data_IF_038835426681
#
_entry.id   IF_038835426681
#
_cell.length_a   1.000
_cell.length_b   1.000
_cell.length_c   1.000
_cell.angle_alpha   90.00
_cell.angle_beta   90.00
_cell.angle_gamma   90.00
#
_symmetry.space_group_name_H-M   'P 1'
#
loop_
_entity.id
_entity.type
_entity.pdbx_description
1 polymer ?
#
# COMPACT_ATOMS: atom_id res chain seq x y z
N UNK A 1 4.09 -39.92 13.28
CA UNK A 1 5.44 -39.40 12.88
C UNK A 1 4.34 -37.83 12.54
N UNK A 2 3.42 -38.49 10.95
CA UNK A 2 3.07 -37.88 10.74
C UNK A 2 2.30 -36.18 11.07
N UNK A 3 1.65 -36.59 12.39
CA UNK A 3 1.09 -35.95 13.32
C UNK A 3 2.39 -34.85 13.37
N UNK A 4 3.00 -35.20 14.18
CA UNK A 4 4.26 -34.40 14.74
C UNK A 4 4.73 -33.53 13.88
N UNK A 5 5.11 -33.85 12.35
CA UNK A 5 5.32 -33.24 11.36
C UNK A 5 4.40 -32.45 11.25
N UNK A 6 3.02 -32.20 10.82
CA UNK A 6 2.42 -31.42 10.64
C UNK A 6 2.01 -30.33 11.68
N UNK A 7 2.23 -30.84 13.20
CA UNK A 7 2.43 -29.80 14.28
C UNK A 7 3.78 -28.41 14.05
N UNK A 8 4.93 -29.42 13.79
CA UNK A 8 6.31 -28.57 13.33
C UNK A 8 5.73 -26.93 11.97
N UNK A 9 5.13 -28.20 11.14
CA UNK A 9 4.76 -27.37 9.91
C UNK A 9 3.67 -26.14 10.37
N UNK A 10 2.71 -26.40 11.08
CA UNK A 10 1.59 -25.28 11.40
C UNK A 10 2.35 -23.94 12.30
N UNK A 11 3.48 -24.43 13.49
CA UNK A 11 3.97 -23.24 14.08
C UNK A 11 5.19 -22.83 12.88
N UNK A 12 5.91 -22.73 12.19
CA UNK A 12 6.59 -23.14 11.19
C UNK A 12 5.74 -21.51 10.20
N UNK A 13 4.31 -21.66 10.02
CA UNK A 13 3.66 -21.20 9.42
C UNK A 13 2.88 -20.25 10.29
N UNK A 14 2.60 -20.42 11.20
CA UNK A 14 2.06 -19.49 12.26
C UNK A 14 3.30 -18.38 12.58
N UNK A 15 4.50 -18.41 12.75
CA UNK A 15 5.12 -18.04 12.96
C UNK A 15 5.58 -16.56 11.87
N UNK A 16 5.85 -17.63 10.20
CA UNK A 16 5.63 -16.73 9.46
C UNK A 16 4.81 -16.12 9.13
N UNK A 17 3.24 -16.23 9.64
CA UNK A 17 2.26 -15.73 8.76
C UNK A 17 2.03 -14.52 10.07
N UNK A 18 2.73 -14.20 11.12
CA UNK A 18 2.83 -13.69 12.05
C UNK A 18 3.65 -12.77 12.02
N UNK A 19 4.89 -12.67 11.45
CA UNK A 19 5.57 -12.22 10.93
C UNK A 19 5.35 -10.77 9.62
N UNK A 20 5.02 -12.03 8.32
CA UNK A 20 3.97 -11.14 7.54
C UNK A 20 3.53 -9.94 7.73
N UNK A 21 1.86 -10.29 8.78
CA UNK A 21 1.27 -9.43 9.62
C UNK A 21 2.41 -8.01 9.73
N UNK A 22 3.17 -8.29 10.55
CA UNK A 22 3.60 -7.41 11.38
C UNK A 22 4.80 -6.51 10.38
N UNK A 23 4.98 -7.16 9.55
CA UNK A 23 5.74 -6.60 8.37
C UNK A 23 5.07 -5.95 7.48
N UNK A 24 3.98 -6.66 6.73
CA UNK A 24 2.87 -5.32 6.36
C UNK A 24 2.63 -4.37 6.85
N UNK A 25 2.38 -4.42 8.49
CA UNK A 25 1.77 -2.83 9.44
C UNK A 25 2.87 -2.27 9.49
N UNK A 26 3.90 -2.20 9.37
CA UNK A 26 5.14 -1.87 9.44
C UNK A 26 5.05 -0.89 8.11
N UNK A 27 4.84 -1.44 7.07
CA UNK A 27 5.30 -0.91 5.45
C UNK A 27 3.48 -0.24 5.62
N UNK A 28 2.73 -0.27 5.58
CA UNK A 28 1.28 0.25 5.57
C UNK A 28 1.46 1.28 6.38
N UNK A 29 2.08 1.96 6.94
CA UNK A 29 2.81 3.32 7.23
C UNK A 29 3.76 4.18 6.52
N UNK A 30 4.08 3.54 5.92
CA UNK A 30 5.42 4.21 4.59
C UNK A 30 4.19 4.19 3.31
N UNK A 31 4.72 5.18 2.22
CA UNK A 31 4.37 4.96 0.78
C UNK A 31 5.38 3.93 0.34
N UNK A 32 4.70 2.62 0.37
CA UNK A 32 5.68 1.34 -0.69
C UNK A 32 5.74 1.27 -1.89
N UNK A 33 6.78 1.54 -2.15
CA UNK A 33 7.12 1.16 -3.83
C UNK A 33 5.99 0.09 -4.97
N UNK A 34 5.53 0.08 -5.75
CA UNK A 34 4.99 -1.02 -6.41
C UNK A 34 5.37 -2.80 -6.49
N UNK A 35 6.79 -2.32 -6.44
CA UNK A 35 8.00 -3.59 -6.50
C UNK A 35 8.13 -4.55 -5.37
N UNK A 36 7.25 -3.73 -3.89
CA UNK A 36 7.44 -4.32 -2.53
C UNK A 36 6.22 -4.50 -2.47
N UNK A 37 5.16 -4.14 -2.88
CA UNK A 37 3.85 -4.84 -2.83
C UNK A 37 3.54 -5.96 -4.00
N UNK A 38 4.28 -6.59 -5.04
CA UNK A 38 4.34 -7.92 -5.70
C UNK A 38 4.63 -8.97 -5.01
N UNK A 39 6.10 -8.65 -3.99
CA UNK A 39 7.01 -9.27 -3.28
C UNK A 39 6.11 -9.85 -2.06
N UNK A 40 5.39 -8.70 -1.49
CA UNK A 40 3.63 -8.88 -0.24
C UNK A 40 2.88 -9.92 -0.70
N UNK A 41 2.40 -9.43 -1.76
CA UNK A 41 1.37 -10.79 -2.58
C UNK A 41 1.78 -11.87 -2.66
N UNK A 42 2.71 -12.25 -3.52
CA UNK A 42 3.35 -13.69 -3.49
C UNK A 42 3.74 -14.29 -2.39
N UNK A 43 4.32 -13.46 -1.39
CA UNK A 43 4.53 -14.26 -0.06
C UNK A 43 3.46 -14.77 0.64
N UNK A 44 2.43 -13.52 1.03
CA UNK A 44 0.94 -14.02 1.25
C UNK A 44 0.32 -14.78 0.54
N UNK A 45 0.31 -14.73 -0.45
CA UNK A 45 -0.08 -15.99 -1.61
C UNK A 45 0.12 -17.33 -0.50
N UNK A 46 1.39 -17.54 -0.54
CA UNK A 46 2.45 -19.01 -0.18
C UNK A 46 1.86 -19.23 1.19
N UNK A 47 1.84 -18.50 1.73
CA UNK A 47 1.70 -18.77 2.89
C UNK A 47 0.01 -18.90 3.58
N UNK A 48 -0.95 -18.29 2.67
CA UNK A 48 -2.22 -18.89 2.43
C UNK A 48 -2.39 -20.38 1.81
N UNK A 49 -1.84 -20.54 0.54
CA UNK A 49 -1.95 -22.01 0.34
C UNK A 49 -1.31 -22.82 0.92
N UNK A 50 -0.37 -23.12 1.55
CA UNK A 50 0.39 -24.11 2.76
C UNK A 50 -0.53 -23.93 3.45
N UNK A 51 -1.01 -22.91 4.40
CA UNK A 51 -1.95 -23.12 5.98
C UNK A 51 -3.03 -23.65 5.31
N UNK A 52 -3.81 -23.59 4.04
CA UNK A 52 -4.89 -24.16 3.45
C UNK A 52 -4.78 -25.52 3.51
N UNK A 53 -3.35 -25.87 2.70
CA UNK A 53 -2.74 -26.80 2.55
C UNK A 53 -3.12 -28.26 3.60
N UNK A 54 -2.39 -27.89 4.85
CA UNK A 54 -2.12 -28.07 5.89
C UNK A 54 -3.54 -28.77 6.69
N UNK A 55 -4.27 -28.18 6.63
CA UNK A 55 -5.66 -28.27 7.40
C UNK A 55 -6.27 -29.14 6.27
N UNK A 56 -6.28 -29.10 4.85
CA UNK A 56 -6.62 -30.12 4.18
C UNK A 56 -5.65 -31.54 4.97
N UNK A 57 -4.93 -31.78 4.51
CA UNK A 57 -3.77 -32.80 5.04
C UNK A 57 -4.62 -33.39 6.00
N UNK A 58 -4.88 -32.41 7.06
CA UNK A 58 -5.38 -32.70 8.52
C UNK A 58 -6.33 -33.65 8.57
N UNK A 59 -7.58 -33.21 7.38
CA UNK A 59 -8.70 -33.43 7.33
C UNK A 59 -8.72 -34.64 6.63
N UNK A 60 -8.08 -35.30 5.45
CA UNK A 60 -7.35 -36.52 5.09
C UNK A 60 -6.80 -37.35 5.87
N UNK A 61 -6.11 -37.19 6.71
CA UNK A 61 -5.62 -38.01 7.69
C UNK A 61 -6.88 -38.35 8.50
N UNK A 62 -7.93 -37.92 9.21
CA UNK A 62 -8.35 -38.15 10.52
C UNK A 62 -9.65 -38.91 9.47
N UNK A 63 -10.00 -38.39 8.18
CA UNK A 63 -10.88 -39.09 7.22
C UNK A 63 -10.34 -40.41 7.02
N UNK A 64 -9.23 -40.38 6.47
CA UNK A 64 -9.17 -42.10 6.63
C UNK A 64 -8.69 -42.91 7.97
N UNK A 65 -8.20 -42.25 8.60
CA UNK A 65 -7.74 -42.69 9.92
C UNK A 65 -9.55 -43.34 10.39
N UNK A 66 -10.65 -42.74 10.38
CA UNK A 66 -11.73 -42.98 10.55
C UNK A 66 -12.41 -43.90 10.13
N UNK A 67 -12.19 -44.27 8.73
CA UNK A 67 -12.57 -45.17 7.37
C UNK A 67 -11.84 -46.03 7.06
N UNK A 68 -10.56 -46.58 7.08
CA UNK A 68 -9.89 -47.71 6.93
C UNK A 68 -9.34 -47.46 6.05
N UNK A 69 -9.39 -46.62 5.10
CA UNK A 69 -9.22 -46.72 3.70
C UNK A 69 -6.93 -46.24 3.92
N UNK A 70 -6.56 -46.40 4.71
CA UNK A 70 -4.89 -45.74 4.80
C UNK A 70 -3.97 -45.72 3.80
N UNK A 71 -4.03 -46.47 2.71
CA UNK A 71 -3.53 -46.96 1.24
C UNK A 71 -3.80 -45.90 0.33
N UNK A 72 -4.74 -45.17 0.32
CA UNK A 72 -5.07 -44.21 -0.05
C UNK A 72 -4.65 -42.85 0.45
N UNK A 73 -4.25 -42.46 1.50
CA UNK A 73 -4.09 -41.38 1.77
C UNK A 73 -3.27 -40.42 1.20
N UNK A 74 -2.00 -40.81 0.79
CA UNK A 74 -1.06 -40.25 -0.08
C UNK A 74 -1.58 -39.51 -1.02
N UNK A 75 -2.53 -40.34 -1.60
CA UNK A 75 -3.11 -39.89 -3.17
C UNK A 75 -3.91 -39.08 -2.78
N UNK A 76 -4.66 -38.95 -1.30
CA UNK A 76 -5.45 -37.60 -1.23
C UNK A 76 -5.33 -36.28 -0.65
N UNK A 77 -3.59 -36.71 0.05
CA UNK A 77 -3.11 -35.59 0.21
C UNK A 77 -2.61 -34.72 -1.00
N UNK A 78 -1.97 -35.74 -1.80
CA UNK A 78 -1.04 -35.24 -3.12
C UNK A 78 -2.57 -34.35 -3.71
N UNK A 79 -3.72 -34.97 -3.98
CA UNK A 79 -4.88 -34.56 -5.11
C UNK A 79 -5.26 -33.13 -4.05
N UNK A 80 -5.47 -33.09 -2.70
CA UNK A 80 -5.46 -31.81 -2.25
C UNK A 80 -4.72 -30.93 -2.51
N UNK A 81 -3.26 -31.02 -2.04
CA UNK A 81 -2.76 -30.02 -2.69
C UNK A 81 -2.91 -29.54 -3.92
N UNK A 82 -3.33 -30.43 -4.69
CA UNK A 82 -2.86 -29.93 -6.65
C UNK A 82 -4.46 -29.17 -6.90
N UNK A 83 -5.00 -29.26 -5.82
CA UNK A 83 -6.51 -28.42 -6.12
C UNK A 83 -6.28 -27.09 -5.15
N UNK A 84 -6.31 -27.30 -3.78
CA UNK A 84 -6.53 -26.37 -2.86
C UNK A 84 -5.41 -25.65 -3.00
N UNK A 85 -3.93 -25.94 -3.56
CA UNK A 85 -2.84 -24.85 -3.36
C UNK A 85 -3.40 -23.73 -4.54
N UNK A 86 -3.65 -23.65 -5.90
CA UNK A 86 -3.95 -23.12 -6.91
C UNK A 86 -4.79 -22.34 -6.60
N UNK A 87 -6.34 -22.83 -5.89
CA UNK A 87 -7.40 -22.01 -6.02
C UNK A 87 -6.81 -21.20 -4.83
N UNK A 88 -6.27 -21.56 -3.37
CA UNK A 88 -6.31 -20.75 -2.86
C UNK A 88 -5.35 -19.52 -3.43
N UNK A 89 -4.12 -19.84 -4.14
CA UNK A 89 -3.60 -18.38 -4.48
C UNK A 89 -4.67 -17.95 -5.51
N UNK A 90 -5.09 -18.11 -6.61
CA UNK A 90 -6.39 -17.41 -7.36
C UNK A 90 -7.27 -17.02 -6.40
N UNK A 91 -8.19 -17.29 -4.97
CA UNK A 91 -8.58 -16.77 -4.28
C UNK A 91 -7.77 -15.31 -3.67
N UNK A 92 -6.48 -15.92 -3.23
CA UNK A 92 -5.75 -14.35 -2.09
C UNK A 92 -5.97 -13.51 -3.38
N UNK A 93 -5.20 -13.43 -4.81
CA UNK A 93 -4.83 -12.86 -5.58
C UNK A 93 -5.93 -12.29 -6.32
N UNK A 94 -7.33 -12.74 -6.60
CA UNK A 94 -8.40 -12.32 -7.34
C UNK A 94 -9.35 -11.47 -6.67
N UNK A 95 -9.52 -11.99 -5.51
CA UNK A 95 -10.81 -11.18 -4.58
C UNK A 95 -10.40 -9.61 -4.26
N UNK A 96 -8.95 -9.18 -4.05
CA UNK A 96 -9.03 -7.58 -3.94
C UNK A 96 -9.18 -7.10 -5.06
N UNK A 97 -8.98 -7.86 -6.04
CA UNK A 97 -9.33 -7.00 -7.67
C UNK A 97 -10.82 -6.86 -7.62
N UNK A 98 -11.57 -8.18 -7.79
CA UNK A 98 -12.76 -8.33 -7.71
C UNK A 98 -13.87 -6.97 -6.78
N UNK A 99 -13.15 -7.02 -5.50
CA UNK A 99 -14.10 -6.49 -4.44
C UNK A 99 -14.03 -4.72 -4.94
N UNK A 100 -12.50 -4.39 -5.29
CA UNK A 100 -12.35 -2.90 -6.07
C UNK A 100 -13.29 -3.29 -7.17
N UNK A 101 -13.51 -3.78 -8.37
CA UNK A 101 -13.92 -3.29 -9.13
C UNK A 101 -15.35 -3.36 -8.99
N UNK A 102 -15.92 -4.46 -8.52
CA UNK A 102 -17.20 -4.27 -7.99
C UNK A 102 -17.97 -3.22 -7.17
N UNK A 103 -16.93 -2.70 -6.54
CA UNK A 103 -17.02 -1.02 -6.04
C UNK A 103 -17.68 -0.24 -6.68
N UNK A 104 -18.84 0.57 -6.29
CA UNK A 104 -19.84 1.16 -6.50
C UNK A 104 -18.80 2.87 -7.43
N UNK A 105 -19.03 3.14 -8.69
CA UNK A 105 -17.78 4.57 -9.32
C UNK A 105 -18.37 5.63 -8.55
N UNK A 106 -19.49 5.83 -7.85
CA UNK A 106 -19.80 7.24 -6.80
C UNK A 106 -18.79 6.81 -5.50
N UNK A 107 -18.55 5.60 -5.38
CA UNK A 107 -17.89 5.37 -4.05
C UNK A 107 -15.88 5.17 -3.96
N UNK A 108 -15.86 5.46 -5.41
CA UNK A 108 -14.28 5.36 -5.80
C UNK A 108 -13.83 6.65 -5.39
N UNK A 109 -14.12 7.81 -5.03
CA UNK A 109 -13.81 9.48 -4.62
C UNK A 109 -13.23 9.15 -3.06
N UNK A 110 -14.09 7.97 -2.52
CA UNK A 110 -13.44 7.47 -0.84
C UNK A 110 -11.66 6.97 -0.76
N UNK A 111 -11.50 6.46 -1.80
CA UNK A 111 -10.33 6.13 -1.73
C UNK A 111 -8.94 7.29 -2.42
N UNK A 112 -9.33 8.29 -3.14
CA UNK A 112 -8.77 9.70 -2.42
C UNK A 112 -8.61 9.98 -1.27
N UNK A 113 -10.05 10.31 -0.51
CA UNK A 113 -10.20 11.34 0.53
C UNK A 113 -9.08 10.74 1.30
N UNK A 114 -9.17 8.71 1.51
CA UNK A 114 -8.60 8.17 2.27
C UNK A 114 -6.93 8.48 2.18
N UNK A 115 -6.45 8.44 0.72
CA UNK A 115 -5.26 8.88 0.16
C UNK A 115 -4.62 9.78 0.86
N UNK A 116 -4.90 10.88 0.61
CA UNK A 116 -4.97 12.47 1.37
C UNK A 116 -5.39 12.30 2.84
N UNK A 117 -5.76 11.88 3.80
CA UNK A 117 -5.76 11.38 5.03
C UNK A 117 -4.76 10.58 5.18
N UNK A 118 -4.64 9.66 4.56
CA UNK A 118 -3.79 9.06 4.94
C UNK A 118 -1.67 9.60 5.38
N UNK A 119 -1.78 10.13 3.83
CA UNK A 119 -0.57 11.21 4.11
C UNK A 119 -0.51 12.32 4.79
N UNK A 120 -1.79 12.85 5.34
CA UNK A 120 -1.84 13.66 6.26
C UNK A 120 -1.57 13.80 7.20
N UNK A 121 -1.92 11.99 7.62
CA UNK A 121 -1.52 11.70 9.77
C UNK A 121 -0.34 10.76 9.76
N UNK A 122 0.38 10.42 8.35
CA UNK A 122 1.90 9.98 8.62
C UNK A 122 2.40 10.71 8.81
N UNK A 123 2.24 11.79 7.84
CA UNK A 123 3.50 13.08 8.30
C UNK A 123 2.85 14.57 9.05
N UNK A 124 2.23 14.05 9.76
CA UNK A 124 1.69 14.97 10.76
C UNK A 124 1.08 16.58 10.14
N UNK A 125 0.69 16.05 9.58
CA UNK A 125 -0.20 17.61 8.35
C UNK A 125 -1.51 17.41 8.80
N UNK A 126 -1.64 16.88 9.53
CA UNK A 126 -3.20 16.09 9.94
C UNK A 126 -3.82 15.61 10.84
N UNK A 127 -4.06 15.93 11.73
CA UNK A 127 -4.60 15.32 13.23
C UNK A 127 -6.65 15.34 13.09
N UNK A 128 -7.19 14.38 12.82
CA UNK A 128 -8.53 14.24 13.37
C UNK A 128 -8.38 14.29 15.08
N UNK A 129 -9.88 15.48 15.15
CA UNK A 129 -10.37 15.57 16.14
C UNK A 129 -10.39 14.58 17.32
N UNK A 130 -10.09 14.02 18.50
CA UNK A 130 -10.62 13.11 19.33
C UNK A 130 -10.08 11.89 18.84
N UNK A 131 -9.10 11.70 17.80
CA UNK A 131 -7.91 10.33 17.53
C UNK A 131 -6.84 10.71 18.12
N UNK A 132 -6.33 10.16 19.21
CA UNK A 132 -4.81 10.20 19.39
C UNK A 132 -3.94 9.42 18.35
N UNK A 133 -3.99 9.32 17.53
CA UNK A 133 -3.23 8.57 16.51
C UNK A 133 -1.45 8.73 16.72
N UNK A 134 -0.90 10.27 17.04
CA UNK A 134 0.08 10.32 17.47
C UNK A 134 0.75 9.72 18.39
N UNK A 135 -0.38 9.87 19.42
CA UNK A 135 0.52 9.11 20.18
C UNK A 135 0.69 7.30 20.23
N UNK A 136 0.00 7.06 19.12
CA UNK A 136 0.33 5.21 18.95
C UNK A 136 0.65 5.17 17.56
N UNK A 137 1.10 6.24 16.96
CA UNK A 137 1.88 6.18 15.35
C UNK A 137 2.73 5.01 14.90
N UNK A 138 3.70 4.80 15.83
CA UNK A 138 4.76 3.76 16.12
C UNK A 138 4.33 2.64 17.33
N UNK A 139 2.71 2.66 17.32
CA UNK A 139 2.80 1.16 18.18
C UNK A 139 1.44 0.40 16.82
N UNK A 140 1.50 -0.97 17.46
CA UNK A 140 0.53 -1.65 16.77
C UNK A 140 -1.16 -1.25 16.46
N UNK A 141 -1.65 0.01 17.63
CA UNK A 141 -3.02 0.55 17.29
C UNK A 141 -3.09 1.68 16.28
N UNK A 142 -1.92 2.53 16.06
CA UNK A 142 -2.00 3.26 15.01
C UNK A 142 -1.63 2.71 13.31
N UNK A 143 -0.62 1.77 13.68
CA UNK A 143 -0.18 1.23 12.46
C UNK A 143 -1.72 0.12 12.03
N UNK A 144 -2.22 -0.27 12.39
CA UNK A 144 -3.54 -1.00 12.24
C UNK A 144 -4.25 -0.11 11.72
N UNK A 145 -4.89 1.29 12.48
CA UNK A 145 -5.64 2.11 12.19
C UNK A 145 -5.31 2.61 10.63
N UNK A 146 -4.18 3.03 10.44
CA UNK A 146 -3.63 3.58 8.87
C UNK A 146 -3.63 2.40 7.98
N UNK A 147 -3.71 1.36 8.46
CA UNK A 147 -3.61 0.10 7.31
C UNK A 147 -4.96 0.26 6.90
N UNK A 148 -5.99 0.17 7.90
CA UNK A 148 -7.57 -0.06 7.75
C UNK A 148 -8.11 1.19 7.21
N UNK A 149 -7.64 2.58 7.14
CA UNK A 149 -8.20 3.98 6.81
C UNK A 149 -8.65 4.09 5.57
N UNK A 150 -8.48 3.25 4.33
CA UNK A 150 -8.88 3.17 3.27
C UNK A 150 -10.54 2.42 3.28
N UNK A 151 -10.45 1.37 3.94
CA UNK A 151 -12.01 0.40 4.28
C UNK A 151 -12.54 1.70 5.23
N UNK A 152 -12.41 2.30 5.70
CA UNK A 152 -13.43 2.46 7.18
C UNK A 152 -13.17 3.80 6.34
N UNK A 153 -12.73 4.70 5.63
CA UNK A 153 -13.40 5.97 5.01
C UNK A 153 -14.16 5.43 4.00
N UNK A 154 -14.09 4.33 3.27
CA UNK A 154 -15.46 3.58 2.05
C UNK A 154 -16.76 3.32 2.66
N UNK A 155 -16.57 2.72 3.89
CA UNK A 155 -17.95 2.79 4.75
C UNK A 155 -18.94 3.35 5.04
N UNK A 156 -18.21 4.80 4.64
CA UNK A 156 -18.89 6.28 4.97
C UNK A 156 -18.86 6.59 6.69
N UNK A 157 -19.16 8.13 6.70
CA UNK A 157 -18.82 8.77 7.92
C UNK A 157 -18.80 10.19 7.43
N UNK A 158 -19.54 10.85 8.88
CA UNK A 158 -20.06 12.37 9.19
C UNK A 158 -18.24 13.01 8.81
N UNK A 159 -17.01 12.38 8.68
CA UNK A 159 -15.63 13.19 8.60
C UNK A 159 -15.58 13.09 7.37
N UNK A 160 -16.13 11.79 6.08
CA UNK A 160 -16.35 11.97 4.69
C UNK A 160 -16.64 12.70 4.26
N UNK A 161 -18.32 12.71 4.59
CA UNK A 161 -18.84 13.85 4.44
C UNK A 161 -18.60 15.76 4.29
N UNK A 162 -17.69 15.64 5.87
CA UNK A 162 -16.85 17.32 6.24
C UNK A 162 -15.92 17.01 4.43
N UNK A 163 -15.21 16.33 4.49
CA UNK A 163 -14.20 15.61 3.28
C UNK A 163 -14.70 16.22 2.22
N UNK A 164 -15.99 15.74 1.55
CA UNK A 164 -16.81 15.79 0.81
C UNK A 164 -17.11 17.19 0.05
N UNK A 165 -17.66 18.33 0.86
CA UNK A 165 -18.19 19.32 0.64
C UNK A 165 -16.92 20.18 0.38
N UNK A 166 -15.69 19.91 0.65
CA UNK A 166 -14.60 21.01 0.18
C UNK A 166 -13.11 20.39 0.36
N UNK A 167 -13.16 19.35 -0.66
CA UNK A 167 -12.18 18.33 -0.92
C UNK A 167 -10.89 18.46 -1.58
N UNK A 168 -10.83 19.73 -2.63
CA UNK A 168 -9.78 20.53 -2.69
C UNK A 168 -9.05 21.63 -1.89
N UNK A 169 -9.58 21.97 -0.83
CA UNK A 169 -9.41 22.25 -0.11
C UNK A 169 -8.65 22.02 1.53
N UNK A 170 -9.06 20.63 1.37
CA UNK A 170 -8.78 19.49 2.59
C UNK A 170 -7.21 19.13 2.01
N UNK A 171 -7.49 18.50 1.24
CA UNK A 171 -6.14 18.08 0.07
C UNK A 171 -4.61 19.33 0.15
N UNK A 172 -5.34 20.79 0.10
CA UNK A 172 -4.32 21.66 -0.28
C UNK A 172 -4.16 21.88 1.07
N UNK A 173 -4.70 22.01 2.36
CA UNK A 173 -4.55 22.08 3.78
C UNK A 173 -3.44 20.86 3.82
N UNK A 174 -3.92 19.66 3.74
CA UNK A 174 -2.70 18.48 4.11
C UNK A 174 -1.48 18.24 3.09
N UNK A 175 -1.57 18.91 2.03
CA UNK A 175 -0.47 18.72 1.63
C UNK A 175 0.61 20.34 1.24
N UNK A 176 0.03 21.33 1.73
CA UNK A 176 1.06 22.18 2.37
C UNK A 176 1.90 22.24 3.79
N UNK A 177 0.83 21.34 5.06
CA UNK A 177 1.79 20.58 5.76
C UNK A 177 3.17 19.72 5.26
N UNK A 178 2.48 18.65 4.43
CA UNK A 178 3.01 17.70 3.81
C UNK A 178 4.69 18.40 3.10
N UNK A 179 4.13 18.92 2.40
CA UNK A 179 5.06 19.48 1.82
C UNK A 179 6.32 20.74 2.39
N UNK A 180 5.92 20.87 3.63
CA UNK A 180 6.39 21.87 4.68
C UNK A 180 7.63 20.72 5.48
N UNK A 181 7.21 19.52 5.74
CA UNK A 181 7.52 18.74 6.35
C UNK A 181 8.21 18.15 5.56
N UNK A 182 8.03 17.68 4.02
CA UNK A 182 9.05 16.95 3.46
C UNK A 182 9.91 17.86 2.58
N UNK A 183 10.00 18.78 2.66
CA UNK A 183 10.73 19.83 2.20
C UNK A 183 12.06 19.71 1.67
N UNK A 184 13.09 18.82 2.47
CA UNK A 184 14.50 18.35 1.97
C UNK A 184 14.23 16.76 1.10
N UNK A 185 13.34 16.07 1.18
CA UNK A 185 13.32 15.06 0.61
C UNK A 185 12.55 15.43 -1.21
N UNK A 186 12.03 16.35 -0.95
CA UNK A 186 10.84 17.03 -2.06
C UNK A 186 12.56 17.64 -2.52
N UNK A 187 12.96 18.56 -2.12
CA UNK A 187 14.61 19.03 -3.02
C UNK A 187 15.06 17.76 -3.36
N UNK A 188 15.23 17.53 -2.65
CA UNK A 188 16.34 15.82 -2.85
C UNK A 188 16.12 15.08 -4.05
N UNK A 189 14.73 14.72 -4.30
CA UNK A 189 14.14 14.23 -5.41
C UNK A 189 14.31 15.10 -6.88
N UNK A 190 14.58 16.53 -6.67
CA UNK A 190 14.59 17.49 -7.78
C UNK A 190 15.99 17.15 -8.45
N UNK A 191 16.73 17.39 -6.98
CA UNK A 191 18.26 17.04 -7.19
C UNK A 191 18.41 15.38 -8.19
N UNK A 192 18.20 14.98 -7.70
CA UNK A 192 18.32 13.01 -8.11
C UNK A 192 17.96 12.55 -9.70
N UNK A 193 16.42 13.17 -9.42
CA UNK A 193 15.34 12.79 -10.99
C UNK A 193 15.46 13.94 -11.93
N UNK A 194 15.80 15.03 -11.73
CA UNK A 194 16.08 16.49 -12.83
C UNK A 194 17.19 16.65 -13.55
N UNK A 195 18.66 16.90 -12.50
CA UNK A 195 19.59 17.66 -12.36
C UNK A 195 20.63 16.94 -13.30
N UNK A 196 20.73 15.23 -12.96
CA UNK A 196 21.52 14.56 -13.89
C UNK A 196 20.79 14.65 -15.45
N UNK A 197 19.32 14.77 -16.01
CA UNK A 197 19.23 14.37 -17.13
C UNK A 197 19.27 16.44 -17.68
N UNK A 198 19.39 16.97 -17.24
CA UNK A 198 19.68 18.44 -16.88
C UNK A 198 21.18 18.37 -17.50
N UNK A 199 21.86 17.68 -16.70
CA UNK A 199 23.47 18.30 -16.86
C UNK A 199 23.66 17.26 -18.24
N UNK A 200 23.20 16.45 -18.48
CA UNK A 200 23.32 15.51 -19.93
C UNK A 200 22.91 16.62 -21.04
N UNK A 201 21.71 17.32 -20.67
CA UNK A 201 21.13 18.16 -21.92
C UNK A 201 22.64 19.50 -22.06
N UNK A 202 23.39 19.68 -20.92
CA UNK A 202 24.24 20.90 -20.84
C UNK A 202 25.58 21.16 -21.44
N UNK A 203 25.92 19.34 -21.09
CA UNK A 203 27.19 18.84 -22.05
C UNK A 203 27.11 18.97 -23.52
N UNK A 204 25.64 17.97 -23.85
CA UNK A 204 25.25 17.93 -25.33
C UNK A 204 25.30 19.41 -25.73
N UNK A 205 24.58 20.35 -25.18
CA UNK A 205 24.49 21.70 -25.83
C UNK A 205 25.71 22.22 -26.60
N UNK A 206 26.68 22.18 -25.10
CA UNK A 206 28.00 22.54 -25.23
C UNK A 206 28.54 21.84 -26.79
N UNK A 207 28.74 20.88 -27.14
CA UNK A 207 28.84 19.84 -28.00
C UNK A 207 28.48 20.27 -29.61
N UNK A 208 26.95 20.16 -29.23
CA UNK A 208 26.35 21.56 -30.63
C UNK A 208 26.79 23.03 -30.69
N UNK A 209 26.80 23.65 -29.57
CA UNK A 209 26.98 24.74 -29.98
C UNK A 209 28.55 25.07 -30.29
N UNK A 210 29.93 24.37 -29.80
CA UNK A 210 30.85 24.17 -30.61
C UNK A 210 30.98 24.24 -32.33
N UNK A 211 29.90 22.80 -32.44
CA UNK A 211 29.65 22.05 -33.99
C UNK A 211 29.07 23.59 -34.74
N UNK A 212 28.01 24.10 -34.07
CA UNK A 212 27.71 24.90 -34.88
C UNK A 212 28.41 26.34 -35.16
N UNK A 213 29.58 26.92 -34.36
CA UNK A 213 30.13 27.63 -34.82
C UNK A 213 31.44 27.12 -35.75
N UNK A 214 31.93 25.90 -35.73
CA UNK A 214 32.72 24.92 -36.63
C UNK A 214 32.19 24.81 -38.07
N UNK A 215 30.74 24.96 -38.15
CA UNK A 215 29.86 25.00 -39.75
C UNK A 215 29.79 23.69 -39.70
N UNK A 216 30.00 22.57 -38.96
CA UNK A 216 29.63 21.03 -39.02
C UNK A 216 27.92 21.31 -39.37
N UNK A 217 27.88 20.37 -40.43
CA UNK A 217 26.88 19.72 -41.14
C UNK A 217 26.02 18.62 -40.07
N UNK A 218 24.44 19.08 -39.60
CA UNK A 218 23.75 18.33 -38.99
C UNK A 218 23.52 18.95 -37.50
N UNK A 219 24.54 20.21 -37.26
CA UNK A 219 24.14 20.83 -35.96
C UNK A 219 23.48 21.96 -36.19
N UNK A 220 22.75 22.38 -36.97
CA UNK A 220 21.16 24.02 -37.14
C UNK A 220 20.04 22.72 -36.14
N UNK A 221 19.88 24.20 -36.00
CA UNK A 221 18.27 24.63 -34.93
C UNK A 221 17.45 23.10 -35.47
N UNK A 222 16.94 22.18 -34.70
CA UNK A 222 15.86 21.69 -35.11
C UNK A 222 14.76 21.43 -33.91
N UNK A 223 13.83 21.59 -33.76
CA UNK A 223 12.42 21.86 -33.46
C UNK A 223 12.40 20.30 -32.95
N UNK A 224 12.07 20.12 -31.22
CA UNK A 224 11.40 18.98 -31.25
C UNK A 224 10.42 18.30 -31.69
N UNK A 225 10.51 17.00 -32.09
CA UNK A 225 9.61 16.32 -33.21
C UNK A 225 7.91 16.03 -31.78
N UNK A 226 7.16 17.26 -31.96
CA UNK A 226 6.25 16.90 -31.44
C UNK A 226 5.33 15.55 -31.91
N UNK A 227 5.36 14.53 -31.20
CA UNK A 227 4.90 12.80 -31.93
C UNK A 227 3.27 12.87 -31.37
N UNK A 228 2.58 13.27 -32.65
CA UNK A 228 1.11 13.38 -32.53
C UNK A 228 0.50 11.97 -31.96
N UNK A 229 0.72 10.84 -31.99
CA UNK A 229 0.55 9.63 -32.19
C UNK A 229 1.51 8.76 -30.51
N UNK A 230 -0.12 8.29 -29.83
CA UNK A 230 0.64 7.59 -28.62
C UNK A 230 1.76 6.61 -29.21
N UNK A 231 1.61 5.75 -29.98
CA UNK A 231 2.41 4.39 -30.48
C UNK A 231 4.00 4.79 -30.61
N UNK A 232 4.53 6.03 -31.04
CA UNK A 232 5.81 6.35 -31.19
C UNK A 232 6.11 7.56 -29.98
N UNK A 233 5.35 7.61 -29.17
CA UNK A 233 5.28 8.51 -27.86
C UNK A 233 6.31 7.92 -26.31
N UNK A 234 6.86 6.90 -26.95
CA UNK A 234 7.84 5.74 -26.33
C UNK A 234 8.90 6.25 -26.08
N UNK A 235 9.60 7.00 -27.11
CA UNK A 235 11.25 7.47 -27.17
C UNK A 235 10.79 8.85 -26.65
N UNK A 236 11.52 8.80 -25.25
CA UNK A 236 11.58 10.12 -24.90
C UNK A 236 13.07 11.23 -25.29
N UNK A 237 12.45 12.29 -26.16
CA UNK A 237 14.12 12.50 -26.79
C UNK A 237 14.75 12.77 -25.98
N UNK A 238 16.07 12.30 -26.58
CA UNK A 238 17.69 12.49 -26.02
C UNK A 238 18.22 13.85 -26.11
N UNK A 239 19.28 13.62 -24.82
CA UNK A 239 20.06 14.99 -24.29
C UNK A 239 20.70 16.16 -26.12
N UNK A 240 20.51 14.75 -26.82
CA UNK A 240 20.65 15.68 -28.28
C UNK A 240 19.67 16.18 -28.63
N UNK A 241 18.53 16.14 -28.49
CA UNK A 241 17.54 16.36 -29.28
C UNK A 241 17.13 17.75 -28.58
N UNK A 242 17.08 17.59 -27.26
CA UNK A 242 17.07 18.83 -26.47
C UNK A 242 18.22 19.76 -26.52
N UNK A 243 19.28 19.55 -26.98
CA UNK A 243 20.21 20.36 -27.32
C UNK A 243 20.50 21.18 -28.42
N UNK A 244 19.97 20.31 -29.41
CA UNK A 244 19.59 20.76 -30.98
C UNK A 244 17.98 21.59 -31.10
N UNK A 245 17.28 21.74 -30.40
CA UNK A 245 16.22 22.43 -30.28
C UNK A 245 16.38 23.62 -29.59
N UNK A 246 16.98 23.78 -28.76
CA UNK A 246 17.43 25.12 -27.70
C UNK A 246 17.99 25.79 -28.52
N UNK A 247 18.04 27.35 -28.60
CA UNK A 247 18.44 28.91 -28.97
C UNK A 247 19.79 28.55 -28.81
N UNK A 248 20.61 28.86 -29.69
CA UNK A 248 22.10 29.16 -30.33
C UNK A 248 22.59 30.51 -28.62
N UNK A 249 23.83 30.17 -28.60
CA UNK A 249 24.53 31.51 -27.82
C UNK A 249 24.23 31.55 -26.70
N UNK A 250 23.60 30.41 -25.87
CA UNK A 250 22.92 30.74 -24.13
C UNK A 250 24.74 29.97 -23.45
N UNK A 251 25.07 31.23 -22.38
CA UNK A 251 25.94 31.19 -22.12
C UNK A 251 26.03 30.84 -20.77
N UNK A 252 25.47 29.91 -20.16
CA UNK A 252 25.17 30.13 -18.48
C UNK A 252 24.19 28.62 -18.69
N UNK A 253 24.01 28.25 -17.52
CA UNK A 253 23.09 26.84 -16.74
C UNK A 253 21.92 27.46 -16.65
N UNK A 254 21.53 28.99 -15.91
CA UNK A 254 20.45 29.33 -15.56
C UNK A 254 19.49 30.05 -17.12
N UNK A 255 20.50 30.12 -18.05
CA UNK A 255 20.12 30.21 -19.35
C UNK A 255 19.23 29.61 -19.87
N UNK A 256 19.79 28.10 -19.91
CA UNK A 256 19.64 26.60 -20.35
C UNK A 256 18.39 26.48 -19.52
N UNK A 257 18.28 26.39 -18.51
CA UNK A 257 16.77 25.57 -17.43
C UNK A 257 15.94 26.78 -17.77
N UNK A 258 16.17 27.86 -17.97
CA UNK A 258 15.29 29.17 -18.40
C UNK A 258 14.33 28.76 -20.23
N UNK A 259 15.06 27.94 -20.73
CA UNK A 259 14.63 27.40 -22.05
C UNK A 259 13.15 26.78 -22.26
N UNK A 260 12.36 27.36 -23.15
CA UNK A 260 10.83 26.59 -23.05
C UNK A 260 11.05 25.08 -23.27
N UNK A 261 12.08 24.23 -24.00
CA UNK A 261 12.18 22.77 -23.87
C UNK A 261 12.66 22.14 -22.86
N UNK A 262 13.64 22.83 -22.11
CA UNK A 262 13.57 22.34 -20.61
C UNK A 262 13.10 22.57 -19.37
N UNK A 263 12.15 23.56 -19.87
CA UNK A 263 10.75 23.84 -18.89
C UNK A 263 9.58 23.01 -19.23
N UNK A 264 9.55 22.34 -20.67
CA UNK A 264 8.11 21.34 -20.94
C UNK A 264 9.30 20.08 -20.37
N UNK A 265 10.41 19.77 -20.25
CA UNK A 265 11.01 18.57 -19.64
C UNK A 265 10.79 18.69 -18.77
N UNK A 266 10.84 19.86 -17.51
CA UNK A 266 10.81 20.42 -16.24
C UNK A 266 9.34 19.35 -15.57
N UNK A 267 8.32 20.28 -16.12
CA UNK A 267 7.18 20.16 -16.53
C UNK A 267 6.30 18.36 -16.61
N UNK A 268 7.33 17.64 -17.59
CA UNK A 268 6.77 16.45 -17.55
C UNK A 268 7.52 15.67 -16.64
N UNK A 269 8.40 15.40 -16.37
CA UNK A 269 9.17 14.94 -15.59
C UNK A 269 8.51 15.14 -13.87
N UNK A 270 8.61 16.03 -13.16
CA UNK A 270 8.30 16.16 -11.70
C UNK A 270 6.60 17.20 -11.29
N UNK A 271 6.24 16.37 -12.74
CA UNK A 271 4.26 16.19 -13.06
C UNK A 271 4.02 17.80 -11.46
N UNK A 272 3.20 17.19 -10.88
CA UNK A 272 2.58 17.57 -10.07
C UNK A 272 3.84 18.41 -8.67
N UNK A 273 5.09 18.31 -8.81
CA UNK A 273 5.68 19.08 -8.30
C UNK A 273 6.55 19.73 -8.63
N UNK A 274 6.23 20.61 -10.58
CA UNK A 274 6.78 21.83 -10.97
C UNK A 274 5.80 23.04 -10.66
N UNK A 275 6.38 23.97 -10.23
CA UNK A 275 5.59 25.03 -10.35
C UNK A 275 5.96 26.09 -11.15
N UNK A 276 5.17 26.80 -11.85
CA UNK A 276 5.28 27.68 -12.80
C UNK A 276 6.33 29.07 -12.57
N UNK A 277 7.32 28.85 -13.54
CA UNK A 277 8.19 30.10 -12.95
C UNK A 277 8.99 29.55 -12.23
N UNK A 278 9.37 28.41 -11.74
CA UNK A 278 10.27 27.84 -10.26
C UNK A 278 11.59 27.52 -11.00
N UNK A 279 12.53 28.33 -10.27
CA UNK A 279 14.10 28.46 -10.73
C UNK A 279 14.00 26.53 -10.39
N UNK A 280 14.60 26.17 -11.64
CA UNK A 280 14.97 24.61 -11.32
C UNK A 280 16.72 24.30 -10.89
N UNK A 281 17.29 25.32 -10.63
CA UNK A 281 18.47 25.04 -10.05
C UNK A 281 18.64 26.04 -8.89
N UNK A 282 17.22 26.62 -8.37
CA UNK A 282 17.56 26.90 -6.96
C UNK A 282 17.70 25.96 -5.76
N UNK A 283 18.56 26.86 -4.72
CA UNK A 283 19.30 26.43 -3.95
C UNK A 283 17.93 25.49 -2.55
N UNK A 284 18.65 25.29 -1.89
CA UNK A 284 17.25 24.32 -1.08
C UNK A 284 16.75 25.38 -0.30
N UNK A 285 17.23 26.96 0.32
CA UNK A 285 16.48 27.44 0.69
C UNK A 285 15.65 28.67 -0.34
N UNK A 286 16.34 28.86 -1.35
CA UNK A 286 14.97 29.22 -2.29
C UNK A 286 13.83 28.35 -2.98
N UNK A 287 13.86 26.99 -2.70
CA UNK A 287 13.13 25.84 -2.90
C UNK A 287 12.00 26.10 -2.21
N UNK A 288 12.10 26.50 -1.07
CA UNK A 288 11.38 26.57 0.01
C UNK A 288 9.48 27.25 -0.54
N UNK A 289 10.42 28.42 -1.21
CA UNK A 289 9.28 29.27 -2.26
C UNK A 289 8.13 29.02 -2.73
N UNK A 290 8.38 27.54 -3.09
CA UNK A 290 7.52 26.68 -4.14
C UNK A 290 6.96 25.78 -3.81
N UNK A 291 7.11 25.15 -2.09
CA UNK A 291 6.23 24.85 -1.23
C UNK A 291 4.80 24.78 -1.59
N UNK A 292 4.64 25.82 -1.62
CA UNK A 292 3.50 26.45 -1.97
C UNK A 292 1.87 26.17 -2.56
N UNK A 293 3.22 26.52 -3.81
CA UNK A 293 2.52 25.99 -5.16
C UNK A 293 2.78 24.55 -5.58
N UNK A 294 3.96 23.93 -5.11
CA UNK A 294 3.51 22.39 -4.91
C UNK A 294 2.43 21.89 -4.63
N UNK A 295 2.35 22.30 -3.23
CA UNK A 295 1.25 21.87 -2.40
C UNK A 295 -0.47 21.81 -3.14
N UNK A 296 -0.49 23.22 -3.62
CA UNK A 296 -1.42 23.54 -4.83
C UNK A 296 -1.78 22.81 -5.61
N UNK A 297 -0.50 22.39 -6.66
CA UNK A 297 -0.33 21.12 -7.78
C UNK A 297 -1.02 20.30 -7.28
N UNK A 298 -0.33 19.56 -6.08
CA UNK A 298 -0.38 17.98 -5.94
C UNK A 298 -1.91 18.28 -5.26
N UNK A 299 -2.58 19.29 -4.66
CA UNK A 299 -4.12 19.16 -4.40
C UNK A 299 -4.87 19.25 -5.68
N UNK A 300 -4.78 20.02 -6.61
CA UNK A 300 -5.50 19.98 -7.74
C UNK A 300 -4.94 19.00 -8.73
N UNK A 301 -4.32 17.85 -8.32
CA UNK A 301 -3.70 16.92 -9.43
C UNK A 301 -4.74 15.80 -8.64
N UNK A 302 -4.60 15.46 -7.85
CA UNK A 302 -5.62 14.40 -6.91
C UNK A 302 -6.94 14.93 -7.16
N UNK A 303 -7.38 16.18 -6.96
CA UNK A 303 -8.77 16.61 -6.67
C UNK A 303 -9.72 16.23 -8.57
N UNK A 304 -8.40 16.24 -9.51
CA UNK A 304 -8.53 16.46 -10.93
C UNK A 304 -8.89 14.75 -11.40
N UNK A 305 -7.87 14.04 -10.61
CA UNK A 305 -8.48 12.51 -10.54
C UNK A 305 -9.10 12.05 -11.09
N UNK A 306 -9.24 11.07 -12.51
CA UNK A 306 -10.78 10.69 -13.04
C UNK A 306 -11.03 9.29 -11.73
N UNK A 307 -12.52 10.24 -11.01
CA UNK A 307 -13.38 9.40 -10.01
C UNK A 307 -13.71 8.52 -10.60
N UNK A 308 -14.10 8.45 -12.41
CA UNK A 308 -14.73 6.72 -13.26
C UNK A 308 -13.57 6.29 -13.63
N UNK A 309 -12.40 7.07 -13.79
CA UNK A 309 -11.60 6.08 -14.92
C UNK A 309 -10.91 5.09 -14.17
N UNK A 310 -9.39 4.21 -15.11
CA UNK A 310 -8.56 3.45 -14.30
C UNK A 310 -7.84 3.86 -13.04
N UNK A 311 -7.53 5.14 -13.39
CA UNK A 311 -6.43 5.86 -12.10
C UNK A 311 -7.44 5.43 -10.99
N UNK A 312 -8.32 5.87 -10.14
CA UNK A 312 -9.04 5.84 -9.31
C UNK A 312 -9.08 4.35 -8.67
N UNK A 313 -9.62 3.30 -10.00
CA UNK A 313 -9.61 2.30 -9.60
C UNK A 313 -7.88 1.66 -9.28
N UNK A 314 -7.09 2.18 -9.75
CA UNK A 314 -5.80 1.65 -9.45
C UNK A 314 -5.52 1.89 -7.58
N UNK A 315 -5.83 2.97 -7.69
CA UNK A 315 -5.71 3.72 -5.96
C UNK A 315 -6.56 2.74 -5.17
N UNK A 316 -7.94 2.82 -5.49
CA UNK A 316 -9.07 1.94 -4.54
C UNK A 316 -8.26 0.13 -4.30
N UNK A 317 -7.48 -0.34 -5.75
CA UNK A 317 -7.16 -1.75 -5.57
C UNK A 317 -5.97 -1.57 -4.27
N UNK A 318 -5.02 -0.80 -4.63
CA UNK A 318 -3.92 -0.47 -3.58
C UNK A 318 -4.00 -0.33 -2.38
N UNK A 319 -5.54 0.14 -1.86
CA UNK A 319 -5.74 0.53 -0.52
C UNK A 319 -6.81 -0.75 -0.21
N UNK A 320 -7.34 -1.32 -0.71
CA UNK A 320 -7.86 -2.66 -0.69
C UNK A 320 -7.09 -3.62 -0.12
N UNK A 321 -5.52 -3.76 -0.56
CA UNK A 321 -4.86 -4.70 -0.80
C UNK A 321 -4.53 -5.15 0.31
N UNK A 322 -4.24 -3.89 1.15
CA UNK A 322 -3.09 -4.23 2.21
C UNK A 322 -3.89 -5.10 3.55
N UNK A 323 -5.50 -4.54 3.88
CA UNK A 323 -6.38 -4.76 4.40
C UNK A 323 -7.01 -6.18 3.97
N UNK A 324 -6.97 -6.56 3.42
CA UNK A 324 -7.33 -7.48 2.82
C UNK A 324 -6.40 -9.07 3.00
N UNK A 325 -4.92 -9.03 2.49
CA UNK A 325 -4.05 -9.18 2.79
C UNK A 325 -3.84 -9.87 4.24
N UNK A 326 -4.06 -8.64 5.32
CA UNK A 326 -3.71 -8.56 6.70
C UNK A 326 -5.37 -9.40 7.62
N UNK A 327 -6.46 -9.05 6.96
CA UNK A 327 -7.21 -9.99 7.11
C UNK A 327 -6.97 -11.42 7.04
N UNK A 328 -6.86 -11.97 5.39
CA UNK A 328 -6.45 -13.10 5.26
C UNK A 328 -5.09 -13.78 6.21
N UNK A 329 -4.02 -13.04 6.53
CA UNK A 329 -2.84 -13.17 7.32
C UNK A 329 -3.11 -13.67 8.77
N UNK A 330 -4.84 -12.83 9.18
CA UNK A 330 -5.04 -13.29 10.34
C UNK A 330 -5.77 -14.67 10.67
N UNK A 331 -6.85 -14.70 9.25
CA UNK A 331 -7.40 -16.31 9.37
C UNK A 331 -6.48 -17.07 8.80
N UNK A 332 -5.43 -16.94 8.45
CA UNK A 332 -4.62 -18.17 7.90
C UNK A 332 -4.03 -18.55 9.71
N UNK A 333 -3.45 -17.58 10.14
CA UNK A 333 -2.89 -17.18 11.83
C UNK A 333 -4.03 -18.24 12.23
N UNK A 334 -5.39 -17.88 12.72
CA UNK A 334 -6.12 -18.72 12.92
C UNK A 334 -6.43 -20.36 12.99
N UNK A 335 -5.89 -20.76 11.93
CA UNK A 335 -6.05 -21.64 11.13
C UNK A 335 -5.31 -22.72 11.59
N UNK A 336 -3.87 -22.31 11.65
CA UNK A 336 -2.92 -22.99 11.85
C UNK A 336 -2.25 -22.74 13.66
N UNK A 337 -3.47 -22.05 14.73
CA UNK A 337 -3.40 -22.14 15.83
C UNK A 337 -4.45 -23.12 16.06
N UNK A 338 -5.85 -23.46 15.13
CA UNK A 338 -6.42 -24.43 15.20
C UNK A 338 -5.98 -25.35 15.27
N UNK A 339 -5.06 -25.50 13.91
CA UNK A 339 -3.76 -27.08 13.93
C UNK A 339 -3.21 -27.45 15.14
N UNK A 340 -2.68 -26.60 15.64
CA UNK A 340 -1.49 -26.56 17.10
C UNK A 340 -2.76 -27.57 17.83
N UNK A 341 -3.65 -26.71 18.13
CA UNK A 341 -4.51 -27.43 19.56
C UNK A 341 -4.85 -28.46 19.51
N UNK A 342 -5.68 -28.67 17.91
CA UNK A 342 -5.63 -30.14 17.90
C UNK A 342 -4.46 -31.16 17.47
N UNK A 343 -3.19 -30.27 17.85
CA UNK A 343 -2.11 -31.50 17.51
C UNK A 343 -2.31 -32.13 18.78
N UNK A 344 -2.08 -31.11 19.81
CA UNK A 344 -1.77 -31.50 21.00
C UNK A 344 -3.16 -32.43 21.52
N UNK A 345 -4.34 -32.03 21.39
CA UNK A 345 -5.59 -32.88 21.74
C UNK A 345 -5.52 -34.50 21.62
N UNK A 346 -4.69 -34.68 20.46
CA UNK A 346 -4.85 -35.54 19.40
C UNK A 346 -3.86 -36.86 20.06
N UNK A 347 -2.59 -36.02 20.38
CA UNK A 347 -1.75 -36.76 20.92
C UNK A 347 -2.21 -36.96 22.76
N UNK A 348 -3.32 -36.38 23.33
CA UNK A 348 -3.99 -36.62 24.14
C UNK A 348 -5.04 -37.54 24.32
N UNK A 349 -4.69 -38.84 23.58
CA UNK A 349 -5.97 -40.22 23.49
C UNK A 349 -6.75 -40.29 24.77
N UNK A 350 -7.99 -39.36 25.40
CA UNK A 350 -8.63 -40.36 25.72
C UNK A 350 -10.27 -40.06 26.03
N UNK A 351 -10.57 -38.78 25.59
CA UNK A 351 -12.41 -37.84 25.90
C UNK A 351 -12.72 -37.45 24.34
N UNK A 352 -13.32 -37.82 23.54
CA UNK A 352 -13.86 -37.63 22.56
C UNK A 352 -15.30 -36.62 22.69
N UNK A 353 -15.89 -36.37 23.64
CA UNK A 353 -16.78 -35.26 24.05
C UNK A 353 -16.56 -33.94 24.46
N UNK A 354 -15.18 -34.09 25.29
CA UNK A 354 -14.12 -32.57 25.17
C UNK A 354 -14.00 -32.19 24.15
N UNK A 355 -13.74 -32.94 23.55
CA UNK A 355 -12.63 -32.05 21.89
C UNK A 355 -13.82 -31.62 21.04
N UNK A 356 -15.10 -31.77 21.32
CA UNK A 356 -15.80 -30.64 20.50
C UNK A 356 -15.95 -29.52 20.86
N UNK A 357 -15.94 -29.55 22.71
CA UNK A 357 -16.32 -28.07 23.80
C UNK A 357 -14.86 -27.41 23.28
N UNK A 358 -13.59 -28.21 23.68
CA UNK A 358 -12.60 -27.94 23.52
C UNK A 358 -12.03 -27.20 21.81
N UNK A 359 -12.37 -27.43 21.21
CA UNK A 359 -12.68 -26.90 19.51
C UNK A 359 -13.45 -25.72 18.82
N UNK A 360 -15.00 -25.59 20.14
CA UNK A 360 -15.79 -24.55 19.73
C UNK A 360 -15.17 -23.24 20.76
N UNK A 361 -14.73 -23.87 21.92
CA UNK A 361 -13.75 -23.01 23.16
C UNK A 361 -12.61 -22.29 22.60
N UNK A 362 -11.65 -22.88 21.35
CA UNK A 362 -10.75 -22.69 20.88
C UNK A 362 -10.82 -21.84 20.02
N UNK A 363 -11.81 -22.11 19.02
CA UNK A 363 -12.49 -21.08 18.35
C UNK A 363 -13.11 -19.43 18.94
N UNK A 364 -14.00 -20.16 19.28
CA UNK A 364 -14.56 -18.65 20.71
C UNK A 364 -13.33 -17.88 21.46
N UNK A 365 -12.05 -18.54 22.10
CA UNK A 365 -11.21 -17.77 22.48
C UNK A 365 -10.22 -17.30 20.97
N UNK A 366 -9.96 -17.40 20.47
CA UNK A 366 -9.47 -16.13 19.07
C UNK A 366 -10.13 -15.22 18.32
N UNK A 367 -11.48 -15.64 18.55
CA UNK A 367 -12.48 -14.45 17.92
C UNK A 367 -12.67 -13.24 19.79
N UNK A 368 -13.05 -14.30 20.33
CA UNK A 368 -12.83 -13.06 21.77
C UNK A 368 -12.01 -12.28 22.44
N UNK A 369 -11.02 -12.87 22.08
CA UNK A 369 -9.86 -12.27 22.89
C UNK A 369 -9.07 -10.53 22.24
N UNK A 370 -9.43 -10.73 20.77
CA UNK A 370 -9.01 -9.42 20.04
C UNK A 370 -10.21 -8.27 20.13
N UNK A 371 -11.74 -9.03 20.97
CA UNK A 371 -12.21 -7.80 21.42
C UNK A 371 -12.06 -7.92 22.63
N UNK A 372 -11.60 -8.54 23.63
CA UNK A 372 -11.30 -7.89 24.84
C UNK A 372 -10.47 -6.83 24.73
N UNK A 373 -9.24 -7.16 24.33
CA UNK A 373 -7.93 -6.47 24.29
C UNK A 373 -8.06 -5.36 24.07
N UNK A 374 -8.86 -4.70 23.07
CA UNK A 374 -9.05 -3.32 22.65
C UNK A 374 -8.30 -2.74 21.91
N UNK A 375 -8.32 -1.74 21.37
CA UNK A 375 -7.69 -1.12 20.50
C UNK A 375 -8.16 0.43 21.13
N UNK A 376 -6.83 1.38 21.59
CA UNK A 376 -6.73 2.68 22.10
C UNK A 376 -7.54 3.67 21.04
N UNK A 377 -7.62 3.58 20.00
CA UNK A 377 -7.92 4.22 18.70
C UNK A 377 -9.29 3.96 18.50
N UNK A 378 -9.79 3.06 18.27
CA UNK A 378 -11.30 2.58 18.33
C UNK A 378 -12.03 2.98 19.23
N UNK A 379 -11.12 2.87 20.54
CA UNK A 379 -12.20 3.28 22.11
C UNK A 379 -12.47 4.95 22.10
N UNK A 380 -11.77 5.66 21.42
CA UNK A 380 -11.43 7.05 21.43
C UNK A 380 -13.06 7.80 21.34
N UNK A 381 -13.10 8.49 21.79
CA UNK A 381 -14.30 9.41 21.32
C UNK A 381 -14.49 9.97 19.88
N UNK A 382 -13.05 10.07 19.29
CA UNK A 382 -12.89 10.99 17.83
C UNK A 382 -13.08 9.91 16.92
N UNK A 383 -12.82 8.76 17.11
CA UNK A 383 -12.91 7.89 16.08
C UNK A 383 -14.77 7.01 16.37
N UNK A 384 -15.15 7.32 16.94
CA UNK A 384 -16.77 7.01 17.66
C UNK A 384 -17.42 8.22 16.84
N UNK A 385 -16.78 9.29 16.48
CA UNK A 385 -17.73 10.40 16.07
C UNK A 385 -17.67 10.64 14.68
N UNK A 386 -15.83 10.23 13.98
CA UNK A 386 -15.93 10.37 13.14
C UNK A 386 -16.10 9.24 12.10
N UNK A 387 -16.37 7.83 12.64
CA UNK A 387 -17.15 6.78 11.89
C UNK A 387 -17.87 6.29 12.54
N UNK A 388 -18.89 6.54 13.30
CA UNK A 388 -20.05 6.27 13.69
C UNK A 388 -20.96 5.28 13.02
N UNK A 389 -21.22 6.00 11.84
CA UNK A 389 -22.14 5.64 10.87
C UNK A 389 -22.03 4.42 10.22
N UNK A 390 -20.81 3.76 10.96
CA UNK A 390 -20.27 2.31 11.24
C UNK A 390 -21.11 1.22 11.47
N UNK A 391 -21.82 1.82 12.33
CA UNK A 391 -23.30 0.98 12.99
C UNK A 391 -24.58 0.82 12.29
N UNK A 392 -24.76 1.87 11.50
CA UNK A 392 -25.40 1.76 10.09
C UNK A 392 -25.17 1.53 8.97
N UNK A 393 -24.17 1.51 8.48
CA UNK A 393 -23.95 0.73 7.23
C UNK A 393 -23.65 -0.62 7.31
N UNK A 394 -23.21 -1.82 6.43
CA UNK A 394 -23.25 -3.36 6.19
C UNK A 394 -22.36 -3.43 7.60
N UNK A 395 -23.72 -4.20 8.50
CA UNK A 395 -22.83 -4.13 9.82
C UNK A 395 -21.99 -4.85 10.09
N UNK A 396 -21.93 -6.19 9.03
CA UNK A 396 -20.62 -6.96 9.11
C UNK A 396 -19.67 -6.77 8.67
N UNK A 397 -18.95 -6.46 7.52
CA UNK A 397 -17.81 -5.56 6.74
C UNK A 397 -17.23 -4.77 8.17
N UNK A 398 -18.07 -3.56 8.42
CA UNK A 398 -17.56 -3.07 9.67
C UNK A 398 -17.47 -3.68 10.58
N UNK A 399 -17.87 -4.99 11.18
CA UNK A 399 -17.96 -5.27 12.23
C UNK A 399 -16.14 -6.21 12.16
N UNK A 400 -16.01 -7.08 11.44
CA UNK A 400 -14.77 -7.58 10.66
C UNK A 400 -13.64 -6.96 10.76
N UNK A 401 -14.05 -5.48 9.84
CA UNK A 401 -12.94 -4.70 9.95
C UNK A 401 -12.12 -4.01 11.59
N UNK A 402 -13.06 -3.53 12.48
CA UNK A 402 -13.01 -3.08 13.99
C UNK A 402 -12.51 -4.30 14.71
N UNK A 403 -13.25 -5.79 14.49
CA UNK A 403 -12.10 -6.89 14.64
C UNK A 403 -10.58 -6.97 13.92
N UNK A 404 -10.49 -6.82 13.33
CA UNK A 404 -9.03 -6.99 12.46
C UNK A 404 -8.25 -6.01 13.16
N UNK A 405 -8.73 -4.69 13.19
CA UNK A 405 -7.99 -3.39 13.95
C UNK A 405 -7.37 -4.23 15.32
N UNK A 406 -8.35 -4.46 16.22
CA UNK A 406 -7.70 -4.95 17.47
C UNK A 406 -6.81 -6.03 17.94
N UNK A 407 -7.26 -6.77 16.58
CA UNK A 407 -6.64 -8.35 16.44
C UNK A 407 -4.91 -7.52 16.08
N UNK A 408 -5.17 -7.50 14.79
CA UNK A 408 -3.79 -6.56 14.11
C UNK A 408 -2.82 -6.11 14.77
N UNK A 409 -3.43 -5.23 15.58
CA UNK A 409 -2.16 -3.95 16.75
C UNK A 409 -2.06 -4.77 18.27
N UNK A 410 -2.70 -6.07 18.56
CA UNK A 410 -2.35 -6.71 19.46
C UNK A 410 -1.31 -8.01 19.33
N UNK A 411 -1.60 -8.21 17.72
CA UNK A 411 -0.52 -9.43 17.36
C UNK A 411 0.59 -8.53 17.10
N UNK A 412 0.49 -7.25 16.59
CA UNK A 412 1.71 -6.22 16.33
C UNK A 412 2.97 -6.20 17.53
N UNK A 413 1.85 -5.75 18.72
CA UNK A 413 2.83 -5.75 19.65
C UNK A 413 3.31 -7.08 20.34
N UNK A 414 2.66 -8.26 20.21
CA UNK A 414 3.55 -9.42 20.46
C UNK A 414 4.80 -9.93 19.92
N UNK A 415 4.78 -9.35 18.70
CA UNK A 415 5.59 -9.67 17.39
C UNK A 415 6.84 -8.52 17.26
N UNK A 416 6.49 -7.74 17.41
CA UNK A 416 7.46 -6.26 17.30
C UNK A 416 9.14 -6.87 18.06
N UNK A 417 8.98 -7.00 19.32
CA UNK A 417 10.01 -7.74 19.73
C UNK A 417 10.49 -8.42 18.90
N UNK A 418 10.39 -9.73 18.52
CA UNK A 418 10.78 -10.33 16.99
C UNK A 418 11.42 -9.86 16.21
N UNK A 419 10.89 -8.95 15.50
CA UNK A 419 11.11 -7.69 14.64
C UNK A 419 12.65 -6.80 14.95
N UNK A 420 12.50 -6.38 16.22
CA UNK A 420 13.97 -5.62 16.30
C UNK A 420 14.82 -6.93 16.77
N UNK A 421 15.12 -8.23 16.34
CA UNK A 421 15.99 -9.09 17.21
C UNK A 421 16.91 -9.32 16.00
N UNK A 422 16.99 -8.72 14.43
CA UNK A 422 17.90 -8.53 13.63
C UNK A 422 18.71 -6.96 13.79
#
# INVERSE_FOLDING_TARGET
MLLAVLAVLNVFCLFGGLLFNAELLNKAGADIPLKNLQTLEIYGQSLAAVSVCLVAWRVCIWAHGKWGHQQHLMRSILLSTVILAPATWWVQGVVPDVIAEEFPSDLRVYSLYAYVTKKGLLYDSLQIPGIPYQAYRDKGEGKAFIANLGVLMSVQGSYVEQIDHNFQGFAQAVFKGYTRRNADVLYERLQTEFIPVFDDIVREYARVEASRRSGVPGSKREPLAVSRNAVEAQARPSAQDYALAMPSGLRNRQALANTPEVRHMARQMLGPRYVEGMDLLATRIQFNAYLNGIAANMASDVASTDVQGEQSLSVLKNMWFVPWSLLSGLFMGALNIVGLLLSTIERRAFIQKRILALRIMSIALIVVIPLLAGNAIIQSPGYRTAFKSIETGPTLMAGVFHWAMSAEAMLYNLTRPLLNAE
#
